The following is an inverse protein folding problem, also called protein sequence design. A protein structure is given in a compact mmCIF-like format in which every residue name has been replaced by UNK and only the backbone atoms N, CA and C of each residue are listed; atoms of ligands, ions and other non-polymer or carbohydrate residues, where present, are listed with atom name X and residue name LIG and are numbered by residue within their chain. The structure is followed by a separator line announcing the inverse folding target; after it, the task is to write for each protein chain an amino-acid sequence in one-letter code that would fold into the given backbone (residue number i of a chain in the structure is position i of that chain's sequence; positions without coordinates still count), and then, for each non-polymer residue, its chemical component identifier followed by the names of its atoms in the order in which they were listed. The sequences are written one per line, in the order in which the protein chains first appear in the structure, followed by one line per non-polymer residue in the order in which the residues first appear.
data_IF_963078465846
#
_entry.id   IF_963078465846
#
_cell.length_a   1.000
_cell.length_b   1.000
_cell.length_c   1.000
_cell.angle_alpha   90.00
_cell.angle_beta   90.00
_cell.angle_gamma   90.00
#
_symmetry.space_group_name_H-M   'P 1'
#
loop_
_entity.id
_entity.type
_entity.pdbx_description
1 polymer ?
#
# COMPACT_ATOMS: atom_id res chain seq x y z
N UNK A 1 11.25 -28.82 -16.52
CA UNK A 1 12.47 -27.76 -16.40
C UNK A 1 12.28 -26.45 -16.77
N UNK A 2 12.60 -25.40 -16.16
CA UNK A 2 12.69 -23.95 -16.58
C UNK A 2 13.96 -23.50 -16.10
N UNK A 3 14.79 -23.62 -16.83
CA UNK A 3 15.99 -22.74 -16.41
C UNK A 3 16.08 -21.26 -16.93
N UNK A 4 15.41 -20.66 -14.93
CA UNK A 4 15.60 -19.41 -14.89
C UNK A 4 17.20 -18.91 -14.95
N UNK A 5 17.63 -18.10 -15.62
CA UNK A 5 18.80 -17.60 -15.64
C UNK A 5 18.62 -16.98 -14.07
N UNK A 6 19.81 -17.41 -13.24
CA UNK A 6 20.07 -17.12 -11.61
C UNK A 6 21.20 -15.49 -12.10
N UNK A 7 20.55 -14.36 -12.46
CA UNK A 7 21.00 -13.13 -12.04
C UNK A 7 21.14 -13.09 -10.77
N UNK A 8 22.50 -13.18 -10.65
CA UNK A 8 23.37 -13.07 -9.16
C UNK A 8 22.68 -11.47 -8.48
N UNK A 9 22.19 -11.56 -7.61
CA UNK A 9 21.82 -10.27 -7.09
C UNK A 9 23.12 -9.89 -6.58
N UNK A 10 23.61 -8.36 -6.42
CA UNK A 10 24.10 -7.70 -5.93
C UNK A 10 24.22 -7.26 -4.74
N UNK A 11 24.82 -7.98 -3.05
CA UNK A 11 24.46 -7.59 -2.26
C UNK A 11 25.92 -6.73 -1.83
N UNK A 12 25.17 -5.56 -1.03
CA UNK A 12 26.13 -4.76 -0.14
C UNK A 12 26.12 -4.55 0.96
N UNK A 13 26.69 -4.68 2.04
CA UNK A 13 26.59 -4.90 3.65
C UNK A 13 28.30 -4.71 4.30
N UNK A 14 27.81 -4.50 5.56
CA UNK A 14 28.90 -4.08 6.30
C UNK A 14 28.64 -2.19 6.40
N UNK A 15 29.94 -1.64 7.41
CA UNK A 15 30.00 -0.84 8.13
C UNK A 15 30.43 0.13 6.80
N UNK A 16 31.09 0.31 5.81
CA UNK A 16 31.52 1.37 4.76
C UNK A 16 30.15 1.28 4.01
N UNK A 17 29.79 0.72 3.23
CA UNK A 17 28.05 0.49 2.67
C UNK A 17 27.19 1.01 3.29
N UNK A 18 26.74 1.17 4.61
CA UNK A 18 25.96 2.22 5.43
C UNK A 18 26.02 3.07 5.46
N UNK A 19 27.26 3.92 5.79
CA UNK A 19 27.91 5.08 5.73
C UNK A 19 27.29 5.73 4.36
N UNK A 20 27.72 4.86 3.29
CA UNK A 20 27.45 5.28 1.80
C UNK A 20 26.17 5.46 1.92
N UNK A 21 25.22 4.96 2.35
CA UNK A 21 23.96 5.37 2.24
C UNK A 21 23.23 6.73 3.08
N UNK A 22 24.16 6.33 4.16
CA UNK A 22 23.64 7.27 5.33
C UNK A 22 24.53 9.24 4.31
N UNK A 23 24.89 9.05 3.91
CA UNK A 23 25.89 10.04 3.55
C UNK A 23 24.92 10.83 2.11
N UNK A 24 23.82 9.97 1.70
CA UNK A 24 22.62 10.67 1.04
C UNK A 24 21.72 10.25 1.66
N UNK A 25 21.24 10.25 2.75
CA UNK A 25 19.82 10.32 3.60
C UNK A 25 19.88 11.59 3.79
N UNK A 26 18.65 11.92 3.52
CA UNK A 26 17.51 13.16 3.71
C UNK A 26 17.14 12.55 5.27
N UNK A 27 17.06 13.78 6.08
CA UNK A 27 16.42 13.78 7.37
C UNK A 27 15.37 15.25 7.45
N UNK A 28 14.19 14.61 6.89
CA UNK A 28 13.11 15.41 7.02
C UNK A 28 12.66 16.47 7.74
N UNK A 29 12.95 15.58 9.09
CA UNK A 29 12.31 16.67 10.23
C UNK A 29 13.43 17.78 10.68
N UNK A 30 14.65 17.79 10.12
CA UNK A 30 15.44 18.99 10.16
C UNK A 30 15.45 19.73 9.13
N UNK A 31 15.18 19.48 7.81
CA UNK A 31 15.36 20.22 7.11
C UNK A 31 14.78 21.77 6.74
N UNK A 32 15.69 23.10 6.53
CA UNK A 32 14.96 24.40 6.44
C UNK A 32 14.39 24.07 5.21
N UNK A 33 13.89 25.70 4.83
CA UNK A 33 13.25 25.71 3.69
C UNK A 33 13.82 26.02 1.96
N UNK A 34 14.97 25.89 2.17
CA UNK A 34 15.83 25.75 1.15
C UNK A 34 16.42 24.58 0.94
N UNK A 35 16.84 23.60 2.06
CA UNK A 35 17.18 22.32 1.57
C UNK A 35 15.39 21.13 1.19
N UNK A 36 14.64 22.00 2.01
CA UNK A 36 13.12 21.07 1.34
C UNK A 36 12.86 21.55 0.04
N UNK A 37 12.93 22.94 -0.64
CA UNK A 37 13.32 23.42 -2.07
C UNK A 37 13.65 22.25 -3.14
N UNK A 38 15.29 22.09 -2.42
CA UNK A 38 15.84 21.45 -3.33
C UNK A 38 15.45 19.85 -3.57
N UNK A 39 15.04 18.91 -2.34
CA UNK A 39 14.47 18.34 -1.77
C UNK A 39 12.98 17.72 -2.64
N UNK A 40 11.92 19.15 -2.98
CA UNK A 40 10.96 18.40 -3.37
C UNK A 40 11.41 18.65 -4.64
N UNK A 41 12.19 19.85 -5.27
CA UNK A 41 12.70 19.66 -6.80
C UNK A 41 13.05 18.32 -7.53
N UNK A 42 13.98 17.67 -6.16
CA UNK A 42 14.07 16.39 -6.95
C UNK A 42 13.46 15.65 -7.29
N UNK A 43 12.45 14.88 -6.29
CA UNK A 43 11.17 14.20 -6.12
C UNK A 43 10.26 14.68 -7.03
N UNK A 44 10.03 16.13 -7.18
CA UNK A 44 8.62 16.62 -8.52
C UNK A 44 9.37 16.01 -9.99
N UNK A 45 10.66 15.69 -10.21
CA UNK A 45 11.20 15.39 -11.69
C UNK A 45 11.19 14.15 -11.71
N UNK A 46 11.11 13.04 -10.56
CA UNK A 46 10.91 11.94 -10.46
C UNK A 46 9.04 11.50 -10.57
N UNK A 47 8.46 12.55 -10.20
CA UNK A 47 6.84 11.64 -9.79
C UNK A 47 6.41 12.22 -11.35
N UNK A 48 6.63 13.48 -11.38
CA UNK A 48 6.69 13.92 -13.25
C UNK A 48 6.63 12.89 -14.46
N UNK A 49 7.35 11.73 -14.10
CA UNK A 49 7.28 10.92 -15.07
C UNK A 49 6.13 9.47 -14.62
N UNK A 50 5.53 9.91 -13.94
CA UNK A 50 4.67 8.65 -12.99
C UNK A 50 3.79 8.93 -14.19
N UNK A 51 2.99 8.52 -14.59
CA UNK A 51 1.82 8.51 -16.01
C UNK A 51 0.06 8.91 -14.58
N UNK A 52 0.08 8.28 -13.23
CA UNK A 52 -0.75 8.36 -12.25
C UNK A 52 -0.57 9.86 -11.31
N UNK A 53 0.65 10.17 -11.96
CA UNK A 53 0.53 11.46 -10.56
C UNK A 53 0.67 12.87 -11.63
N UNK A 54 1.39 12.52 -13.04
CA UNK A 54 0.73 13.56 -13.91
C UNK A 54 -0.59 13.63 -14.74
N UNK A 55 -1.37 12.67 -14.38
CA UNK A 55 -2.62 12.66 -14.88
C UNK A 55 -3.52 13.24 -12.89
N UNK A 56 -2.97 12.98 -11.79
CA UNK A 56 -3.44 13.97 -10.93
C UNK A 56 -3.54 15.28 -10.58
N UNK A 57 -2.52 15.76 -11.18
CA UNK A 57 -1.83 17.27 -11.26
C UNK A 57 -2.35 18.00 -12.63
N UNK A 58 -2.49 17.23 -13.86
CA UNK A 58 -3.65 17.43 -14.97
C UNK A 58 -4.85 17.60 -14.22
N UNK A 59 -5.51 16.94 -13.16
CA UNK A 59 -7.04 17.44 -12.57
C UNK A 59 -6.83 18.45 -12.00
N UNK A 60 -5.69 18.44 -10.86
CA UNK A 60 -5.70 19.99 -10.22
C UNK A 60 -5.65 20.96 -11.19
N UNK A 61 -4.62 20.93 -12.22
CA UNK A 61 -4.49 22.01 -12.76
C UNK A 61 -6.23 22.43 -13.68
N UNK A 62 -6.55 21.53 -14.43
CA UNK A 62 -7.99 21.88 -14.66
C UNK A 62 -8.56 22.64 -13.67
N UNK A 63 -8.72 22.09 -12.92
CA UNK A 63 -9.51 22.20 -11.56
C UNK A 63 -9.29 23.97 -11.19
N UNK A 64 -8.01 24.41 -11.24
CA UNK A 64 -7.66 25.89 -10.36
C UNK A 64 -7.70 26.27 -11.68
N UNK A 65 -7.59 26.41 -13.06
CA UNK A 65 -8.23 26.82 -14.22
C UNK A 65 -9.72 27.71 -14.36
N UNK A 66 -10.30 26.52 -14.22
CA UNK A 66 -11.82 27.05 -14.01
C UNK A 66 -12.69 26.89 -12.87
N UNK A 67 -12.31 27.82 -12.56
CA UNK A 67 -13.35 28.29 -10.47
C UNK A 67 -14.60 27.85 -10.78
N UNK A 68 -15.10 28.45 -11.98
CA UNK A 68 -16.43 28.38 -12.57
C UNK A 68 -17.03 26.79 -12.03
N UNK A 69 -16.22 25.73 -11.77
CA UNK A 69 -16.38 24.43 -11.69
C UNK A 69 -16.10 24.42 -10.23
N UNK A 70 -15.76 24.35 -9.55
CA UNK A 70 -15.84 25.12 -7.94
C UNK A 70 -17.36 25.64 -7.73
N UNK A 71 -17.34 26.67 -8.48
CA UNK A 71 -18.58 27.36 -7.70
C UNK A 71 -19.93 26.54 -8.11
N UNK A 72 -19.92 25.96 -9.27
CA UNK A 72 -21.13 25.31 -9.76
C UNK A 72 -21.39 23.95 -8.96
N UNK A 73 -20.30 23.26 -8.27
CA UNK A 73 -20.46 22.12 -7.39
C UNK A 73 -20.69 22.76 -6.13
N UNK A 74 -20.32 23.86 -5.70
CA UNK A 74 -21.28 24.61 -4.53
C UNK A 74 -22.18 24.47 -4.86
N UNK A 75 -23.48 25.10 -5.59
CA UNK A 75 -24.56 24.88 -6.56
C UNK A 75 -24.82 23.67 -6.46
N UNK A 76 -24.59 23.19 -7.00
CA UNK A 76 -25.25 21.65 -6.64
C UNK A 76 -25.54 21.29 -5.04
N UNK A 77 -24.66 21.22 -4.52
CA UNK A 77 -24.59 20.60 -3.13
C UNK A 77 -25.99 21.81 -2.68
N UNK A 78 -26.13 22.91 -2.72
CA UNK A 78 -27.23 23.80 -2.37
C UNK A 78 -28.57 23.33 -2.72
N UNK A 79 -28.75 22.68 -4.31
CA UNK A 79 -29.47 22.26 -4.88
C UNK A 79 -30.20 20.86 -4.75
N UNK A 80 -28.97 19.97 -4.21
CA UNK A 80 -29.00 18.96 -3.75
C UNK A 80 -29.89 18.95 -2.48
N UNK A 81 -29.80 19.67 -1.63
CA UNK A 81 -29.94 19.96 -0.24
C UNK A 81 -31.48 20.98 -0.15
N UNK A 82 -31.99 21.55 -0.82
CA UNK A 82 -33.25 22.13 -1.14
C UNK A 82 -33.86 20.86 -1.89
N UNK A 83 -33.76 20.39 -2.97
CA UNK A 83 -34.40 19.46 -3.68
C UNK A 83 -34.77 17.95 -2.38
N UNK A 84 -33.78 17.53 -1.36
CA UNK A 84 -33.96 16.61 -0.15
C UNK A 84 -35.26 17.29 0.90
N UNK A 85 -34.98 18.43 0.79
CA UNK A 85 -36.05 19.20 1.85
C UNK A 85 -37.16 19.49 1.20
N UNK A 86 -37.68 19.13 -0.21
CA UNK A 86 -38.92 19.62 -0.50
C UNK A 86 -39.97 18.55 -0.55
N UNK A 87 -41.10 18.83 -0.59
CA UNK A 87 -42.53 17.82 0.13
C UNK A 87 -42.51 16.85 -1.05
N UNK A 88 -42.02 16.93 -2.47
CA UNK A 88 -41.96 15.50 -3.53
C UNK A 88 -40.88 14.70 -3.57
N UNK A 89 -39.64 15.28 -2.57
CA UNK A 89 -38.52 14.76 -2.57
C UNK A 89 -38.65 12.96 -2.11
N UNK A 90 -39.39 12.72 -1.29
CA UNK A 90 -39.61 11.03 -0.89
C UNK A 90 -40.54 10.29 -1.83
N UNK A 91 -41.30 11.25 -2.60
CA UNK A 91 -42.61 10.41 -3.94
C UNK A 91 -41.21 10.30 -4.97
N UNK A 92 -40.57 11.55 -5.49
CA UNK A 92 -39.49 11.22 -6.55
C UNK A 92 -38.98 10.42 -6.21
N UNK A 93 -38.45 9.87 -5.01
CA UNK A 93 -37.20 8.65 -4.71
C UNK A 93 -37.83 7.76 -4.78
N UNK A 94 -39.04 7.24 -4.07
CA UNK A 94 -39.66 6.24 -4.55
C UNK A 94 -40.19 5.77 -5.97
N UNK A 95 -40.04 6.94 -6.68
CA UNK A 95 -40.78 6.81 -8.42
C UNK A 95 -39.43 6.59 -8.84
N UNK A 96 -38.28 6.65 -8.67
CA UNK A 96 -36.78 6.32 -9.14
C UNK A 96 -36.86 4.60 -8.86
N UNK A 97 -37.10 4.45 -7.52
CA UNK A 97 -36.84 3.00 -7.30
C UNK A 97 -37.87 2.13 -8.27
N UNK A 98 -38.91 2.41 -7.90
CA UNK A 98 -40.34 1.54 -9.17
C UNK A 98 -39.58 1.65 -10.41
N UNK A 99 -39.49 2.54 -11.11
CA UNK A 99 -38.74 2.42 -12.42
C UNK A 99 -37.67 1.94 -12.27
N UNK A 100 -36.48 1.85 -12.02
CA UNK A 100 -35.27 0.95 -12.12
C UNK A 100 -35.67 -0.42 -11.37
N UNK A 101 -36.79 -1.14 -10.71
CA UNK A 101 -36.91 -2.44 -10.32
C UNK A 101 -38.10 -2.74 -11.87
N UNK A 102 -39.02 -1.43 -12.31
CA UNK A 102 -39.85 -1.86 -13.80
C UNK A 102 -38.81 -2.09 -14.43
N UNK A 103 -37.43 -1.70 -15.07
CA UNK A 103 -36.66 -1.40 -15.95
C UNK A 103 -35.74 -3.17 -16.39
N UNK A 104 -35.37 -3.34 -15.08
CA UNK A 104 -34.87 -4.99 -14.58
C UNK A 104 -36.49 -5.70 -15.05
N UNK A 105 -37.23 -5.97 -14.82
CA UNK A 105 -38.21 -6.53 -15.00
C UNK A 105 -38.68 -6.34 -16.60
N UNK A 106 -38.58 -5.67 -17.26
CA UNK A 106 -38.42 -5.53 -18.65
C UNK A 106 -37.38 -6.09 -19.34
N UNK A 107 -36.29 -6.01 -18.94
CA UNK A 107 -34.76 -6.14 -19.49
C UNK A 107 -34.82 -7.69 -19.03
N UNK A 108 -35.21 -8.17 -17.95
CA UNK A 108 -35.16 -9.63 -17.63
C UNK A 108 -36.25 -10.18 -18.66
N UNK A 109 -37.85 -10.06 -19.28
CA UNK A 109 -38.32 -10.98 -19.83
C UNK A 109 -38.69 -10.92 -21.32
N UNK A 110 -37.66 -9.45 -20.99
CA UNK A 110 -37.27 -9.18 -22.67
C UNK A 110 -36.10 -10.45 -23.35
N UNK A 111 -35.10 -10.45 -22.35
CA UNK A 111 -34.63 -11.47 -22.61
C UNK A 111 -35.05 -13.34 -22.34
N UNK A 112 -35.87 -13.12 -21.75
CA UNK A 112 -36.36 -14.39 -21.66
C UNK A 112 -37.27 -14.68 -23.12
N UNK A 113 -37.87 -13.86 -23.06
CA UNK A 113 -38.91 -13.87 -24.23
C UNK A 113 -37.54 -14.16 -25.73
N UNK A 114 -36.42 -13.76 -25.71
CA UNK A 114 -35.72 -14.02 -26.92
C UNK A 114 -35.29 -15.68 -26.78
N UNK A 115 -34.84 -16.83 -25.23
CA UNK A 115 -34.66 -17.81 -25.64
C UNK A 115 -35.91 -18.81 -25.22
N UNK A 116 -37.11 -18.48 -25.37
CA UNK A 116 -37.90 -19.66 -24.98
C UNK A 116 -38.87 -19.83 -26.46
N UNK A 117 -38.89 -20.95 -26.58
CA UNK A 117 -39.95 -21.34 -27.97
C UNK A 117 -41.33 -21.79 -27.49
N UNK A 118 -41.54 -21.95 -26.02
CA UNK A 118 -43.15 -22.74 -25.89
C UNK A 118 -43.84 -20.89 -26.30
N UNK A 119 -45.38 -21.67 -26.93
CA UNK A 119 -46.14 -20.62 -27.30
C UNK A 119 -46.51 -20.12 -26.69
N UNK A 120 -46.98 -21.03 -25.05
CA UNK A 120 -47.88 -20.26 -23.92
C UNK A 120 -47.05 -19.37 -23.63
N UNK A 121 -45.72 -19.82 -22.85
CA UNK A 121 -44.88 -19.46 -22.05
C UNK A 121 -44.84 -18.04 -22.83
N UNK A 122 -44.56 -17.64 -24.32
CA UNK A 122 -43.96 -16.51 -25.23
C UNK A 122 -45.30 -15.75 -24.83
N UNK A 123 -46.65 -16.07 -25.14
CA UNK A 123 -48.02 -15.55 -24.96
C UNK A 123 -48.09 -14.89 -23.66
N UNK A 124 -47.62 -15.31 -22.68
CA UNK A 124 -48.23 -14.91 -20.89
C UNK A 124 -46.87 -14.27 -20.71
N UNK A 125 -45.59 -14.12 -21.48
CA UNK A 125 -44.69 -12.98 -21.27
C UNK A 125 -44.48 -11.63 -22.09
N UNK A 126 -45.05 -11.92 -23.00
CA UNK A 126 -45.61 -10.46 -23.70
C UNK A 126 -46.63 -9.89 -23.03
N UNK A 127 -47.87 -10.38 -22.63
CA UNK A 127 -48.48 -9.65 -21.84
C UNK A 127 -47.87 -9.15 -20.55
N UNK A 128 -47.03 -9.86 -20.13
CA UNK A 128 -46.65 -9.17 -19.06
C UNK A 128 -45.27 -8.50 -19.33
N UNK A 129 -44.56 -8.09 -19.98
CA UNK A 129 -44.14 -7.24 -21.08
C UNK A 129 -44.71 -5.88 -21.20
N UNK A 130 -45.99 -5.80 -21.40
CA UNK A 130 -46.72 -5.28 -21.91
C UNK A 130 -47.26 -4.57 -20.42
N UNK A 131 -47.53 -5.16 -19.48
CA UNK A 131 -47.84 -4.52 -18.27
C UNK A 131 -46.71 -3.42 -17.69
N UNK A 132 -45.50 -4.30 -17.90
CA UNK A 132 -44.74 -3.41 -17.29
C UNK A 132 -44.12 -1.81 -17.90
N UNK A 133 -44.35 -2.04 -19.45
CA UNK A 133 -43.93 -1.33 -20.38
C UNK A 133 -45.40 0.00 -19.90
N UNK A 134 -46.26 -0.41 -20.11
CA UNK A 134 -47.39 0.48 -19.37
C UNK A 134 -47.18 0.96 -17.99
N UNK A 135 -47.08 0.24 -17.34
CA UNK A 135 -46.45 0.03 -15.88
C UNK A 135 -45.70 1.75 -15.59
N UNK A 136 -44.33 1.48 -16.64
CA UNK A 136 -42.99 2.26 -16.86
C UNK A 136 -43.70 3.79 -17.02
N UNK A 137 -44.75 3.60 -18.51
CA UNK A 137 -45.09 4.73 -18.81
C UNK A 137 -45.63 5.51 -18.10
N UNK A 138 -46.61 5.35 -16.75
CA UNK A 138 -47.28 5.73 -16.25
C UNK A 138 -46.48 6.34 -14.71
N UNK A 139 -45.27 5.32 -14.56
CA UNK A 139 -44.51 6.18 -13.48
C UNK A 139 -43.77 7.46 -14.32
N UNK A 140 -43.25 7.17 -15.02
CA UNK A 140 -42.53 8.12 -15.83
C UNK A 140 -43.57 10.02 -16.03
N UNK A 141 -44.71 9.28 -16.29
CA UNK A 141 -45.62 10.88 -16.17
C UNK A 141 -46.04 11.13 -15.15
N UNK A 142 -46.55 10.50 -14.06
CA UNK A 142 -46.28 10.77 -12.85
C UNK A 142 -45.33 11.30 -12.09
N UNK A 143 -43.75 10.77 -12.41
CA UNK A 143 -42.41 12.00 -12.04
C UNK A 143 -42.37 12.82 -12.96
N UNK A 144 -42.66 12.89 -14.52
CA UNK A 144 -42.58 14.47 -14.61
C UNK A 144 -43.81 15.48 -14.07
N UNK A 145 -45.00 15.07 -14.14
CA UNK A 145 -45.88 15.89 -13.20
C UNK A 145 -44.81 16.79 -11.92
N UNK A 146 -44.49 15.56 -10.90
CA UNK A 146 -43.59 16.10 -9.77
C UNK A 146 -42.71 17.15 -10.14
N UNK A 147 -41.59 16.58 -11.11
CA UNK A 147 -40.92 17.54 -11.29
C UNK A 147 -41.20 18.63 -12.18
N UNK A 148 -42.29 18.99 -12.29
CA UNK A 148 -42.84 20.53 -12.99
C UNK A 148 -43.11 21.01 -12.01
N UNK A 149 -43.61 20.31 -10.51
CA UNK A 149 -44.40 20.76 -9.29
C UNK A 149 -43.32 21.40 -8.20
N UNK A 150 -42.23 20.62 -8.81
CA UNK A 150 -41.12 20.62 -7.94
C UNK A 150 -40.03 22.11 -8.39
N UNK A 151 -40.18 23.32 -7.70
CA UNK A 151 -38.58 23.85 -7.98
C UNK A 151 -37.58 23.76 -7.51
N UNK A 152 -37.40 23.21 -6.60
CA UNK A 152 -35.93 22.89 -6.33
C UNK A 152 -35.38 21.48 -7.68
N UNK A 153 -36.42 20.76 -7.22
CA UNK A 153 -36.04 19.30 -8.37
C UNK A 153 -35.47 20.04 -9.53
N UNK A 154 -35.91 21.00 -9.99
CA UNK A 154 -36.06 21.22 -11.66
C UNK A 154 -34.34 22.01 -11.32
N UNK A 155 -34.34 23.12 -10.59
CA UNK A 155 -33.10 23.86 -10.33
C UNK A 155 -31.56 22.27 -10.01
N UNK A 156 -32.33 21.44 -9.39
CA UNK A 156 -30.98 20.41 -9.00
C UNK A 156 -30.76 19.80 -10.55
N UNK A 157 -31.85 19.73 -11.54
CA UNK A 157 -31.98 18.72 -12.79
C UNK A 157 -30.57 19.86 -13.76
N UNK A 158 -31.40 21.23 -14.04
CA UNK A 158 -30.50 22.06 -14.42
C UNK A 158 -29.36 22.50 -14.13
N UNK A 159 -28.97 22.54 -12.98
CA UNK A 159 -27.11 22.47 -12.22
C UNK A 159 -26.72 21.28 -12.80
N UNK A 160 -27.12 19.79 -12.59
CA UNK A 160 -26.68 18.69 -12.77
C UNK A 160 -26.20 18.92 -14.21
N UNK A 161 -27.42 18.90 -15.27
CA UNK A 161 -26.85 19.19 -16.94
C UNK A 161 -26.00 20.39 -16.84
N UNK A 162 -25.90 21.43 -16.09
CA UNK A 162 -24.98 22.22 -16.41
C UNK A 162 -23.51 21.93 -15.58
N UNK A 163 -23.28 21.07 -14.79
CA UNK A 163 -21.85 20.55 -14.44
C UNK A 163 -21.62 19.55 -15.10
N UNK A 164 -22.20 18.65 -15.97
CA UNK A 164 -21.92 17.57 -16.82
C UNK A 164 -21.48 18.07 -17.80
N UNK A 165 -21.99 19.01 -18.47
CA UNK A 165 -21.87 19.90 -19.95
C UNK A 165 -20.13 20.62 -19.31
N UNK A 166 -20.55 21.30 -18.61
CA UNK A 166 -19.03 22.04 -18.20
C UNK A 166 -17.79 20.75 -18.00
N UNK A 167 -18.73 19.72 -17.42
CA UNK A 167 -17.16 19.15 -17.13
C UNK A 167 -16.37 18.01 -18.06
N UNK A 168 -17.86 18.07 -19.11
CA UNK A 168 -17.35 17.03 -20.58
C UNK A 168 -16.74 18.47 -21.49
N UNK A 169 -17.03 19.15 -21.13
CA UNK A 169 -16.60 20.15 -21.91
C UNK A 169 -14.70 20.80 -21.54
N UNK A 170 -14.16 20.93 -20.55
CA UNK A 170 -13.18 20.93 -19.80
C UNK A 170 -12.14 19.78 -20.13
N UNK A 171 -13.02 17.87 -20.41
CA UNK A 171 -12.63 17.09 -20.29
C UNK A 171 -12.07 16.39 -19.23
N UNK A 172 -12.51 16.94 -17.84
CA UNK A 172 -12.68 16.55 -16.73
C UNK A 172 -12.93 15.40 -16.43
N UNK A 173 -14.01 14.62 -17.10
CA UNK A 173 -14.51 12.78 -16.80
C UNK A 173 -13.69 12.21 -17.48
N UNK A 174 -12.96 12.41 -18.69
CA UNK A 174 -12.23 11.91 -19.78
C UNK A 174 -10.57 11.44 -18.77
N UNK A 175 -10.42 12.76 -17.81
CA UNK A 175 -8.91 13.02 -16.97
C UNK A 175 -8.99 12.18 -15.78
N UNK A 176 -10.49 11.95 -15.44
CA UNK A 176 -10.59 11.58 -14.06
C UNK A 176 -11.24 9.91 -14.39
N UNK A 177 -11.57 9.47 -15.50
CA UNK A 177 -11.84 8.19 -15.92
C UNK A 177 -10.09 7.28 -15.99
N UNK A 178 -9.17 8.08 -17.30
CA UNK A 178 -7.62 7.75 -17.28
C UNK A 178 -7.12 7.47 -15.88
N UNK A 179 -6.98 8.50 -14.75
CA UNK A 179 -6.97 8.42 -13.60
C UNK A 179 -7.10 7.12 -12.76
N UNK A 180 -8.56 6.50 -13.10
CA UNK A 180 -9.12 5.32 -12.81
C UNK A 180 -8.88 4.26 -13.27
N UNK A 181 -8.11 4.18 -14.15
CA UNK A 181 -7.52 2.95 -15.44
C UNK A 181 -6.07 2.54 -14.73
N UNK A 182 -5.40 4.40 -14.72
CA UNK A 182 -4.01 4.14 -14.16
C UNK A 182 -4.29 3.42 -12.70
N UNK A 183 -4.69 3.72 -11.78
CA UNK A 183 -4.91 3.36 -10.47
C UNK A 183 -5.62 1.94 -10.25
N UNK A 184 -5.90 1.30 -11.31
CA UNK A 184 -6.45 -0.31 -11.36
C UNK A 184 -5.07 -1.10 -11.68
N UNK A 185 -4.31 -0.50 -12.97
CA UNK A 185 -3.38 -1.32 -13.14
C UNK A 185 -2.12 -1.25 -12.53
N UNK A 186 -2.25 -0.16 -11.93
CA UNK A 186 -0.96 -0.39 -10.48
C UNK A 186 -1.18 -1.20 -9.56
N UNK A 187 -2.52 -0.97 -8.90
CA UNK A 187 -2.42 -1.99 -7.83
C UNK A 187 -2.56 -3.11 -8.51
N UNK A 188 -2.71 -3.93 -9.55
CA UNK A 188 -2.13 -5.42 -10.36
C UNK A 188 -1.00 -5.77 -10.31
N UNK A 189 0.31 -4.27 -10.79
CA UNK A 189 1.37 -4.44 -10.47
C UNK A 189 2.04 -4.94 -9.17
N UNK A 190 1.72 -4.03 -7.77
CA UNK A 190 1.59 -4.00 -7.12
C UNK A 190 1.77 -5.30 -6.08
N UNK A 191 0.83 -6.33 -5.75
CA UNK A 191 0.79 -7.38 -5.44
C UNK A 191 1.58 -8.31 -6.05
N UNK A 192 1.65 -8.60 -7.46
CA UNK A 192 2.29 -9.42 -7.94
C UNK A 192 4.09 -9.36 -7.99
N UNK A 193 4.47 -7.91 -7.68
CA UNK A 193 5.88 -8.30 -7.61
C UNK A 193 6.12 -8.09 -5.80
N UNK A 194 5.34 -8.29 -4.76
CA UNK A 194 5.43 -8.15 -3.70
C UNK A 194 6.25 -9.58 -3.35
N UNK A 195 4.97 -11.35 -3.65
CA UNK A 195 5.59 -11.73 -3.54
C UNK A 195 6.55 -12.58 -4.08
N UNK A 196 7.13 -11.99 -5.27
CA UNK A 196 8.03 -12.50 -6.18
C UNK A 196 9.81 -11.70 -5.47
N UNK A 197 9.54 -10.79 -4.89
CA UNK A 197 11.02 -10.35 -3.85
C UNK A 197 11.28 -11.08 -2.62
N UNK A 198 10.32 -11.48 -2.27
CA UNK A 198 10.70 -12.51 -0.62
C UNK A 198 11.25 -13.70 -1.22
N UNK A 199 10.62 -14.18 -2.10
CA UNK A 199 11.20 -15.64 -2.86
C UNK A 199 12.77 -15.26 -3.80
N UNK A 200 12.68 -14.35 -3.80
CA UNK A 200 14.22 -13.66 -4.55
C UNK A 200 15.46 -13.99 -3.81
N UNK A 201 15.02 -12.93 -2.56
CA UNK A 201 16.10 -13.21 -1.49
C UNK A 201 16.11 -14.09 -0.41
N UNK A 202 15.32 -15.15 -0.69
CA UNK A 202 15.55 -16.76 0.35
C UNK A 202 16.69 -16.84 0.09
N UNK A 203 17.74 -17.25 -1.26
CA UNK A 203 18.86 -17.64 -1.60
C UNK A 203 19.97 -16.74 -0.67
N UNK A 204 19.95 -15.31 -0.19
CA UNK A 204 20.58 -14.44 -0.08
C UNK A 204 20.83 -14.82 2.01
N UNK A 205 19.03 -15.18 2.49
CA UNK A 205 19.38 -15.47 3.70
C UNK A 205 20.69 -16.72 4.04
N UNK A 206 20.58 -18.00 3.24
CA UNK A 206 21.44 -19.24 3.17
C UNK A 206 23.22 -18.50 2.88
N UNK A 207 23.24 -17.68 2.28
CA UNK A 207 24.34 -17.40 2.13
C UNK A 207 25.32 -16.77 2.62
N UNK A 208 24.66 -15.88 3.44
CA UNK A 208 24.73 -14.81 4.15
C UNK A 208 24.63 -14.68 5.13
N UNK A 209 23.28 -15.00 6.08
CA UNK A 209 22.65 -14.78 6.95
C UNK A 209 22.68 -16.29 7.81
N UNK A 210 22.66 -17.37 7.66
CA UNK A 210 23.39 -18.87 8.19
C UNK A 210 24.55 -18.96 8.56
N UNK A 211 25.24 -18.62 7.58
CA UNK A 211 26.84 -18.64 7.93
C UNK A 211 27.16 -18.07 9.57
N UNK A 212 26.96 -16.62 9.48
CA UNK A 212 26.90 -15.73 11.00
C UNK A 212 26.22 -16.36 11.57
N UNK A 213 25.39 -17.45 12.60
CA UNK A 213 24.85 -18.07 12.78
C UNK A 213 25.43 -19.37 13.18
N UNK A 214 25.85 -20.00 12.54
CA UNK A 214 26.82 -21.39 12.89
C UNK A 214 28.12 -21.29 12.70
N UNK A 215 28.48 -20.80 13.90
CA UNK A 215 29.87 -20.73 15.09
C UNK A 215 30.22 -22.73 14.86
N UNK A 216 29.47 -23.48 15.50
CA UNK A 216 29.84 -24.64 15.49
C UNK A 216 28.38 -25.47 15.67
N UNK A 217 27.76 -25.87 14.70
CA UNK A 217 26.22 -26.88 14.84
C UNK A 217 25.70 -27.26 13.55
N UNK A 218 25.04 -28.63 14.26
CA UNK A 218 24.79 -29.75 13.25
C UNK A 218 23.50 -28.74 12.06
N UNK A 219 24.35 -28.39 10.51
CA UNK A 219 23.61 -27.92 9.54
C UNK A 219 22.38 -28.79 9.01
N UNK A 220 22.26 -30.03 9.11
CA UNK A 220 21.19 -30.83 9.30
C UNK A 220 19.68 -30.41 9.91
N UNK A 221 19.49 -30.12 10.81
CA UNK A 221 18.26 -29.48 11.76
C UNK A 221 18.13 -27.87 11.46
N UNK A 222 19.15 -27.19 10.43
CA UNK A 222 18.69 -25.97 10.14
C UNK A 222 17.12 -25.81 9.04
N UNK A 223 16.43 -24.94 9.30
CA UNK A 223 15.10 -24.42 8.63
C UNK A 223 15.40 -23.10 8.51
N UNK A 224 15.20 -22.79 7.72
CA UNK A 224 14.77 -21.11 7.17
C UNK A 224 13.34 -21.13 7.20
N UNK A 225 12.66 -20.69 7.78
CA UNK A 225 11.16 -21.29 7.35
C UNK A 225 10.39 -19.65 7.07
N UNK A 226 9.22 -19.33 6.53
CA UNK A 226 8.55 -18.20 5.93
C UNK A 226 7.27 -18.12 5.98
N UNK A 227 6.89 -16.59 6.28
CA UNK A 227 5.75 -16.37 6.33
C UNK A 227 4.47 -16.70 7.99
N UNK A 228 5.64 -16.40 8.98
CA UNK A 228 5.42 -17.15 10.22
C UNK A 228 4.61 -16.78 10.88
N UNK A 229 3.59 -16.57 11.23
CA UNK A 229 2.64 -15.82 11.37
C UNK A 229 1.83 -16.15 13.56
N UNK A 230 2.74 -17.44 14.04
CA UNK A 230 2.35 -18.22 14.75
C UNK A 230 0.98 -17.83 16.19
N UNK A 231 0.39 -17.65 14.86
CA UNK A 231 -1.69 -17.67 16.11
C UNK A 231 -2.04 -15.83 16.24
N UNK A 232 -1.13 -14.94 15.55
CA UNK A 232 -1.38 -13.58 15.68
C UNK A 232 -1.13 -12.92 14.58
N UNK A 233 -2.14 -11.69 14.16
CA UNK A 233 -2.15 -11.37 12.81
C UNK A 233 -1.03 -10.35 12.93
N UNK A 234 -0.53 -9.65 13.87
CA UNK A 234 0.26 -8.79 14.16
C UNK A 234 2.22 -9.48 13.85
N UNK A 235 2.26 -10.75 13.91
CA UNK A 235 3.01 -11.34 13.87
C UNK A 235 3.72 -12.10 12.95
N UNK A 236 3.06 -12.21 11.37
CA UNK A 236 3.78 -12.24 10.42
C UNK A 236 5.55 -11.69 10.22
N UNK A 237 5.96 -13.09 10.40
CA UNK A 237 7.86 -12.48 9.86
C UNK A 237 8.20 -13.28 8.75
N UNK A 238 8.41 -12.71 7.97
CA UNK A 238 9.31 -13.16 6.34
C UNK A 238 10.17 -14.28 6.79
N UNK A 239 10.90 -14.21 7.25
CA UNK A 239 12.00 -15.53 7.25
C UNK A 239 12.73 -15.46 8.86
N UNK A 240 12.12 -16.88 9.71
CA UNK A 240 13.13 -17.32 10.62
C UNK A 240 13.90 -18.54 10.28
N UNK A 241 15.24 -17.91 10.77
CA UNK A 241 16.12 -19.24 10.76
C UNK A 241 16.06 -19.85 12.81
N UNK A 242 15.93 -21.55 11.92
CA UNK A 242 15.83 -22.31 13.28
C UNK A 242 16.36 -23.29 13.43
N UNK A 243 16.37 -23.92 14.62
CA UNK A 243 17.18 -25.47 14.58
C UNK A 243 15.85 -26.16 15.25
N UNK A 244 15.68 -27.03 14.37
CA UNK A 244 14.44 -28.05 15.02
C UNK A 244 15.30 -28.93 16.29
N UNK A 245 14.34 -29.45 17.45
CA UNK A 245 14.68 -29.95 18.12
C UNK A 245 15.59 -31.23 18.09
N UNK A 246 16.06 -32.33 18.61
CA UNK A 246 16.10 -33.65 18.47
C UNK A 246 14.94 -34.57 18.18
N UNK A 247 14.13 -34.24 18.84
CA UNK A 247 12.98 -35.29 19.47
C UNK A 247 11.80 -34.26 18.73
N UNK A 248 10.85 -34.68 17.92
CA UNK A 248 9.56 -34.42 17.18
C UNK A 248 8.63 -33.92 18.87
N UNK A 249 7.52 -33.24 18.41
CA UNK A 249 7.34 -31.98 19.27
C UNK A 249 7.54 -31.16 20.29
N UNK A 250 8.94 -31.10 20.58
CA UNK A 250 9.50 -29.97 21.21
C UNK A 250 10.21 -28.80 20.30
N UNK A 251 9.90 -27.81 21.24
CA UNK A 251 9.80 -26.25 20.66
C UNK A 251 11.17 -26.13 19.90
N UNK A 252 11.21 -25.05 18.73
CA UNK A 252 12.43 -25.35 18.32
C UNK A 252 12.95 -23.98 18.26
N UNK A 253 14.38 -24.18 18.11
CA UNK A 253 15.08 -22.75 18.56
C UNK A 253 15.08 -21.70 17.65
N UNK A 254 14.73 -20.91 17.69
CA UNK A 254 15.19 -19.49 16.69
C UNK A 254 16.25 -18.88 16.70
N UNK A 255 17.34 -18.68 15.93
CA UNK A 255 18.80 -18.72 15.61
C UNK A 255 18.74 -16.96 15.38
N UNK A 256 17.70 -16.77 14.60
CA UNK A 256 17.77 -15.49 13.37
C UNK A 256 16.51 -15.30 13.37
N UNK A 257 15.93 -13.86 13.27
CA UNK A 257 14.97 -13.64 12.45
C UNK A 257 15.64 -12.39 11.22
N UNK A 258 14.79 -12.24 9.97
CA UNK A 258 15.20 -11.86 8.89
C UNK A 258 13.93 -11.04 8.35
N UNK A 259 14.01 -9.57 8.54
CA UNK A 259 13.09 -8.93 8.12
C UNK A 259 13.29 -8.30 6.42
N UNK A 260 12.57 -8.43 5.29
CA UNK A 260 12.60 -8.49 3.84
C UNK A 260 11.70 -7.03 4.15
N UNK A 261 12.13 -6.19 3.46
CA UNK A 261 11.80 -4.51 2.79
C UNK A 261 12.22 -4.55 1.14
N UNK A 262 11.36 -3.99 0.28
CA UNK A 262 11.58 -4.05 -1.07
C UNK A 262 12.38 -2.19 -1.11
N UNK A 263 11.51 -1.70 -0.19
CA UNK A 263 12.18 -0.18 0.18
C UNK A 263 12.51 0.18 0.88
N UNK A 264 14.02 0.58 0.94
CA UNK A 264 14.76 0.70 2.25
C UNK A 264 14.25 2.13 3.48
N UNK A 265 13.79 2.58 2.82
CA UNK A 265 12.43 3.83 3.76
C UNK A 265 11.52 2.86 4.54
N UNK A 266 11.40 2.00 4.40
CA UNK A 266 10.41 1.08 5.24
C UNK A 266 10.56 0.15 6.09
N UNK A 267 12.66 0.26 6.03
CA UNK A 267 13.61 -0.81 7.25
C UNK A 267 13.07 -0.06 8.92
N UNK A 268 12.83 1.47 8.92
CA UNK A 268 12.35 1.61 10.63
C UNK A 268 11.00 1.28 11.14
N UNK A 269 10.09 0.97 10.25
CA UNK A 269 8.40 0.53 10.44
C UNK A 269 9.10 -0.84 10.70
N UNK A 270 9.62 -1.94 10.01
CA UNK A 270 10.07 -3.12 10.08
C UNK A 270 10.44 -3.46 11.27
N UNK A 271 11.44 -2.58 12.13
CA UNK A 271 12.44 -3.28 12.81
C UNK A 271 11.55 -2.67 13.66
N UNK A 272 10.63 -1.18 14.10
CA UNK A 272 9.63 -1.30 15.21
C UNK A 272 8.53 -2.91 15.52
N UNK A 273 8.13 -3.06 14.44
CA UNK A 273 7.47 -3.85 14.48
C UNK A 273 8.11 -5.37 14.91
N UNK A 274 9.13 -5.93 14.95
CA UNK A 274 10.41 -6.56 15.05
C UNK A 274 10.77 -6.33 16.37
N UNK A 275 10.68 -4.87 17.05
CA UNK A 275 11.22 -4.59 18.10
C UNK A 275 9.96 -4.86 19.59
N UNK A 276 8.14 -4.62 19.28
CA UNK A 276 7.41 -5.29 19.41
C UNK A 276 7.16 -6.62 19.47
N UNK A 277 7.65 -7.24 18.36
CA UNK A 277 6.60 -8.75 18.54
C UNK A 277 8.19 -9.98 19.19
N UNK A 278 9.35 -9.42 19.16
CA UNK A 278 10.61 -9.78 20.01
C UNK A 278 9.74 -9.43 21.54
N UNK A 279 9.67 -8.35 21.85
CA UNK A 279 8.92 -7.99 23.07
C UNK A 279 7.81 -9.03 23.77
N UNK A 280 6.91 -9.62 22.71
CA UNK A 280 5.80 -10.05 22.65
C UNK A 280 6.20 -11.47 23.15
N UNK A 281 7.06 -12.48 22.18
CA UNK A 281 7.57 -13.56 22.07
C UNK A 281 8.39 -13.66 23.63
N UNK A 282 9.12 -13.04 24.05
CA UNK A 282 9.79 -12.96 25.09
C UNK A 282 8.80 -12.76 26.40
N UNK A 283 7.52 -12.52 26.52
CA UNK A 283 6.86 -11.89 27.74
C UNK A 283 7.07 -10.35 28.06
N UNK A 284 7.69 -9.72 27.17
CA UNK A 284 8.47 -8.60 28.05
C UNK A 284 7.05 -7.42 28.07
N UNK A 285 5.93 -7.65 29.11
CA UNK A 285 4.94 -6.80 28.56
C UNK A 285 4.88 -5.51 28.90
N UNK A 286 5.82 -4.87 29.21
CA UNK A 286 6.28 -3.44 29.13
C UNK A 286 6.70 -2.80 27.77
N UNK A 287 6.76 -3.42 26.80
CA UNK A 287 6.97 -3.37 25.34
C UNK A 287 6.61 -3.40 24.09
N UNK A 288 4.78 -4.00 24.53
CA UNK A 288 3.98 -3.80 23.53
C UNK A 288 2.78 -3.97 24.51
N UNK A 289 1.14 -3.45 23.79
CA UNK A 289 0.21 -3.68 24.16
C UNK A 289 -0.32 -5.11 24.13
N UNK A 290 -0.64 -6.01 25.18
CA UNK A 290 -1.67 -7.39 24.78
C UNK A 290 -2.72 -6.86 24.42
N UNK A 291 -3.35 -5.75 24.07
CA UNK A 291 -5.14 -5.67 23.72
C UNK A 291 -4.82 -6.11 21.99
N UNK A 292 -3.35 -5.47 21.68
CA UNK A 292 -3.41 -5.28 20.37
C UNK A 292 -2.90 -7.12 19.43
N UNK A 293 -2.49 -8.06 20.55
CA UNK A 293 -2.46 -9.28 20.36
C UNK A 293 -3.46 -10.13 21.01
N UNK A 294 -4.72 -9.59 21.03
CA UNK A 294 -6.19 -10.70 22.26
C UNK A 294 -6.46 -11.43 20.50
N UNK A 295 -5.88 -12.89 20.55
CA UNK A 295 -6.98 -13.74 19.76
C UNK A 295 -7.78 -14.59 20.01
N UNK A 296 -8.57 -15.29 19.14
CA UNK A 296 -9.16 -16.85 20.08
C UNK A 296 -8.41 -17.67 21.03
N UNK A 297 -6.86 -17.47 20.87
CA UNK A 297 -5.64 -19.01 20.98
C UNK A 297 -5.43 -18.44 22.22
N UNK A 298 -4.59 -16.58 21.88
CA UNK A 298 -3.98 -16.21 22.89
C UNK A 298 -5.02 -14.97 23.45
N UNK A 299 -5.78 -15.31 24.47
CA UNK A 299 -6.78 -14.61 25.30
C UNK A 299 -6.71 -13.56 26.23
N UNK A 300 -5.56 -13.67 26.20
CA UNK A 300 -5.14 -12.88 27.87
C UNK A 300 -4.00 -11.75 26.77
N UNK A 301 -4.07 -11.90 25.57
CA UNK A 301 -2.85 -11.01 24.57
C UNK A 301 -0.91 -11.59 24.74
N UNK A 302 -1.15 -12.05 25.53
CA UNK A 302 0.73 -12.65 25.73
C UNK A 302 1.01 -13.82 24.67
N UNK A 303 2.05 -14.30 24.46
CA UNK A 303 2.64 -15.67 24.47
C UNK A 303 2.85 -16.39 25.08
N UNK A 304 1.67 -17.08 25.54
CA UNK A 304 1.35 -17.81 26.94
C UNK A 304 1.85 -19.05 26.80
N UNK A 305 1.53 -19.51 25.62
CA UNK A 305 0.80 -20.74 25.11
C UNK A 305 1.87 -21.00 23.64
N UNK A 306 1.77 -22.97 23.59
CA UNK A 306 2.84 -22.98 22.36
C UNK A 306 2.13 -22.85 21.04
N UNK A 307 2.66 -22.04 20.17
CA UNK A 307 2.23 -21.71 18.79
C UNK A 307 2.77 -22.53 17.76
N UNK A 308 1.38 -23.30 16.55
CA UNK A 308 2.48 -23.60 15.91
C UNK A 308 2.61 -23.40 14.26
N UNK A 309 3.83 -23.52 13.72
CA UNK A 309 3.58 -23.14 12.30
C UNK A 309 3.70 -24.34 11.47
N UNK A 310 3.09 -24.13 10.24
CA UNK A 310 3.06 -25.22 9.22
C UNK A 310 3.62 -25.11 8.35
N UNK A 311 4.66 -25.72 7.34
CA UNK A 311 5.33 -25.75 6.49
C UNK A 311 5.62 -26.57 5.30
N UNK A 312 5.56 -26.57 4.38
CA UNK A 312 5.63 -27.79 3.56
C UNK A 312 5.83 -29.35 3.99
N UNK A 313 4.23 -29.40 4.96
CA UNK A 313 3.45 -30.42 5.49
C UNK A 313 4.49 -30.96 7.19
N UNK A 314 5.40 -29.76 6.95
CA UNK A 314 5.99 -30.56 8.54
C UNK A 314 5.40 -29.09 9.65
N UNK A 315 5.52 -29.62 11.04
CA UNK A 315 4.80 -28.94 11.96
C UNK A 315 6.13 -28.43 12.58
N UNK A 316 6.26 -26.95 13.18
CA UNK A 316 7.15 -26.34 14.15
C UNK A 316 6.32 -26.22 15.15
N UNK A 317 6.72 -26.49 16.49
CA UNK A 317 6.46 -26.22 17.77
C UNK A 317 7.01 -24.52 18.15
N UNK A 318 6.35 -23.77 18.70
CA UNK A 318 6.62 -22.44 19.18
C UNK A 318 6.50 -22.33 20.71
N UNK A 319 7.41 -21.62 21.68
CA UNK A 319 7.28 -21.14 22.89
C UNK A 319 8.00 -20.05 23.28
N UNK A 320 7.43 -19.76 24.44
CA UNK A 320 8.81 -17.78 24.76
C UNK A 320 10.22 -18.91 24.71
N UNK A 321 10.11 -20.10 25.17
CA UNK A 321 12.05 -20.50 25.46
C UNK A 321 12.29 -20.53 23.76
N UNK A 322 11.84 -20.46 22.67
CA UNK A 322 12.40 -20.81 21.53
C UNK A 322 13.15 -19.33 20.73
N UNK A 323 12.84 -18.43 21.68
CA UNK A 323 13.37 -16.91 21.87
C UNK A 323 14.58 -16.32 22.13
N UNK A 324 14.74 -17.41 23.24
CA UNK A 324 15.85 -17.45 24.15
C UNK A 324 17.29 -16.30 23.60
N UNK A 325 17.94 -16.40 22.61
CA UNK A 325 19.07 -15.61 22.14
C UNK A 325 18.42 -14.35 21.62
N UNK A 326 17.19 -13.80 21.45
CA UNK A 326 16.89 -12.07 21.32
C UNK A 326 17.20 -11.73 22.77
N UNK A 327 17.88 -11.06 22.95
CA UNK A 327 18.41 -9.83 24.19
C UNK A 327 18.47 -8.45 24.12
N UNK A 328 18.02 -7.30 24.23
CA UNK A 328 18.40 -6.15 24.43
C UNK A 328 19.44 -5.86 24.42
N UNK A 329 19.77 -4.46 24.42
CA UNK A 329 20.98 -4.22 23.91
C UNK A 329 20.90 -3.47 25.09
N UNK A 330 22.34 -3.63 25.96
CA UNK A 330 22.21 -3.27 27.53
C UNK A 330 22.47 -1.53 27.36
N UNK A 331 21.99 -0.45 27.74
CA UNK A 331 21.83 0.78 27.45
C UNK A 331 20.74 1.71 26.30
N UNK A 332 20.71 0.97 25.42
CA UNK A 332 19.78 1.23 24.39
C UNK A 332 18.57 0.69 24.20
N UNK A 333 17.96 -0.65 25.28
CA UNK A 333 16.42 -1.19 25.13
C UNK A 333 16.35 -1.45 24.17
N UNK A 334 17.08 -1.99 23.16
CA UNK A 334 16.36 -2.32 22.14
C UNK A 334 17.20 -3.74 21.48
N UNK A 335 16.41 -4.63 20.81
CA UNK A 335 16.89 -5.86 19.98
C UNK A 335 17.48 -5.65 18.63
N UNK A 336 19.06 -5.71 19.00
CA UNK A 336 19.78 -5.43 17.27
C UNK A 336 20.11 -6.61 17.28
N UNK A 337 20.63 -7.86 17.98
CA UNK A 337 21.58 -9.14 17.30
C UNK A 337 20.28 -9.90 16.96
N UNK A 338 21.13 -10.82 16.01
CA UNK A 338 20.03 -11.87 15.31
C UNK A 338 18.99 -11.40 14.66
N UNK A 339 18.82 -9.93 14.46
CA UNK A 339 17.97 -9.29 13.68
C UNK A 339 18.11 -9.20 12.60
N UNK A 340 17.88 -9.34 11.59
CA UNK A 340 18.69 -9.03 10.07
C UNK A 340 17.60 -8.27 8.85
N UNK A 341 17.68 -7.96 8.35
CA UNK A 341 17.22 -7.02 7.22
C UNK A 341 17.69 -7.26 5.91
N UNK A 342 16.74 -7.24 5.00
CA UNK A 342 16.92 -7.59 3.44
C UNK A 342 16.74 -6.42 2.53
N UNK A 343 16.86 -5.86 2.25
CA UNK A 343 16.12 -4.31 1.18
C UNK A 343 16.74 -4.27 0.02
N UNK A 344 15.89 -3.33 -0.58
CA UNK A 344 17.33 -2.86 -2.07
C UNK A 344 17.68 -1.56 -1.75
N UNK A 345 18.26 -1.21 -2.25
CA UNK A 345 19.09 -0.44 -2.85
C UNK A 345 18.10 1.07 -3.35
N UNK A 346 18.41 2.24 -2.28
CA UNK A 346 17.32 3.32 -3.46
C UNK A 346 17.89 4.75 -2.41
N UNK A 347 16.86 5.65 -2.94
CA UNK A 347 17.09 6.80 -2.17
C UNK A 347 16.87 7.01 -0.70
N UNK A 348 17.00 7.53 0.50
CA UNK A 348 16.46 7.76 1.62
C UNK A 348 15.61 8.94 1.73
N UNK A 349 14.90 8.96 1.56
CA UNK A 349 14.00 10.34 1.63
C UNK A 349 13.54 10.70 3.00
N UNK A 350 13.79 9.96 3.98
CA UNK A 350 13.60 10.56 5.51
C UNK A 350 12.25 10.33 5.81
N UNK A 351 11.67 9.87 5.06
CA UNK A 351 10.33 9.15 5.70
C UNK A 351 10.29 7.95 4.91
N UNK A 352 9.02 6.79 5.72
CA UNK A 352 8.54 6.06 4.92
C UNK A 352 8.01 5.75 3.73
N UNK A 353 7.38 4.84 3.34
CA UNK A 353 6.90 4.65 1.85
C UNK A 353 5.47 5.71 1.40
N UNK A 354 5.06 5.27 2.64
CA UNK A 354 3.72 5.55 2.96
C UNK A 354 3.30 6.95 3.13
N UNK A 355 4.35 7.45 3.90
CA UNK A 355 4.49 8.84 4.48
C UNK A 355 4.62 10.01 2.82
N UNK A 356 5.74 9.14 2.21
CA UNK A 356 5.75 10.08 0.81
C UNK A 356 5.21 9.51 -0.12
N UNK A 357 4.37 8.45 -0.41
CA UNK A 357 2.95 8.61 -0.79
C UNK A 357 1.88 9.69 -0.70
N UNK A 358 1.57 9.90 1.01
CA UNK A 358 0.67 10.71 1.09
C UNK A 358 1.27 12.31 1.02
N UNK A 359 2.72 12.14 1.30
CA UNK A 359 3.17 13.67 0.18
C UNK A 359 3.13 14.34 -0.99
N UNK A 360 3.68 13.11 -2.30
CA UNK A 360 3.29 12.87 -3.35
C UNK A 360 1.55 13.00 -3.89
N UNK A 361 0.92 12.20 -3.22
CA UNK A 361 -0.58 12.97 -3.23
C UNK A 361 -0.42 14.05 -3.09
N UNK A 362 -0.56 14.70 -2.14
CA UNK A 362 -0.82 16.17 -1.28
C UNK A 362 -0.50 17.24 -2.81
N UNK A 363 0.95 16.76 -3.02
CA UNK A 363 1.50 17.82 -3.79
C UNK A 363 0.63 17.69 -5.49
N UNK A 364 0.44 16.35 -5.38
CA UNK A 364 -0.44 15.99 -7.33
C UNK A 364 -1.80 17.09 -6.95
N UNK A 365 -2.14 16.86 -6.20
CA UNK A 365 -3.94 16.95 -5.80
C UNK A 365 -4.23 18.78 -5.38
N UNK A 366 -3.46 19.35 -4.55
CA UNK A 366 -3.68 20.61 -3.60
C UNK A 366 -3.31 21.46 -4.80
N UNK A 367 -3.84 22.66 -4.66
CA UNK A 367 -3.39 23.72 -5.53
C UNK A 367 -2.52 24.78 -5.13
N UNK A 368 -3.49 24.90 -3.46
CA UNK A 368 -2.61 25.78 -2.65
C UNK A 368 -1.17 26.27 -2.61
N UNK A 369 -0.45 24.73 -2.67
CA UNK A 369 1.30 24.91 -3.01
C UNK A 369 1.78 25.72 -3.75
N UNK A 370 1.11 25.42 -4.91
CA UNK A 370 1.68 26.16 -5.86
C UNK A 370 1.23 27.41 -6.61
N UNK A 371 0.27 28.20 -5.49
CA UNK A 371 0.17 29.73 -5.92
C UNK A 371 1.16 30.22 -5.17
N UNK A 372 1.99 30.28 -3.78
CA UNK A 372 1.89 31.40 -3.35
C UNK A 372 3.51 31.62 -1.88
N UNK A 373 4.45 31.61 -3.07
CA UNK A 373 5.81 31.75 -2.88
C UNK A 373 6.45 31.05 -1.89
N UNK A 374 7.10 31.90 -0.40
CA UNK A 374 7.83 30.63 0.61
C UNK A 374 7.05 30.30 1.70
N UNK A 375 5.91 31.32 1.80
CA UNK A 375 4.68 30.95 3.26
C UNK A 375 4.12 29.46 2.70
N UNK A 376 3.21 29.81 1.45
CA UNK A 376 3.07 28.00 0.99
C UNK A 376 3.75 26.61 1.28
N UNK A 377 5.28 26.91 0.72
CA UNK A 377 5.94 26.04 0.90
C UNK A 377 6.82 25.70 2.08
N UNK A 378 6.60 26.44 3.47
CA UNK A 378 6.84 26.63 4.84
C UNK A 378 5.61 26.03 5.16
N UNK A 379 4.32 25.90 5.17
CA UNK A 379 3.42 25.22 5.35
C UNK A 379 3.45 24.02 5.40
N UNK A 380 3.72 23.70 3.49
CA UNK A 380 4.10 22.31 3.19
C UNK A 380 5.25 21.31 3.78
N UNK A 381 5.98 22.04 3.63
CA UNK A 381 7.45 21.45 4.68
C UNK A 381 7.03 21.41 6.21
N UNK A 382 6.07 22.06 6.99
CA UNK A 382 5.73 21.68 8.26
C UNK A 382 4.92 20.42 8.32
N UNK A 383 3.90 20.39 7.04
CA UNK A 383 3.47 19.46 7.55
C UNK A 383 4.06 17.90 6.53
N UNK A 384 4.97 18.38 6.01
CA UNK A 384 5.52 17.16 5.66
C UNK A 384 6.38 16.56 6.89
N UNK A 385 7.37 17.27 7.81
CA UNK A 385 7.82 16.96 9.27
C UNK A 385 6.93 16.74 10.11
N UNK A 386 5.76 16.65 10.22
CA UNK A 386 4.41 16.00 10.65
C UNK A 386 4.28 14.52 10.52
N UNK A 387 4.50 14.16 9.46
CA UNK A 387 4.98 12.73 8.82
C UNK A 387 5.79 12.18 8.97
N UNK A 388 7.01 12.75 9.79
CA UNK A 388 8.64 11.72 9.53
C UNK A 388 7.95 11.57 11.35
N UNK A 389 8.38 10.00 11.36
CA UNK A 389 8.60 9.34 12.65
C UNK A 389 9.66 9.90 13.28
N UNK A 390 9.54 9.76 14.95
CA UNK A 390 10.73 9.49 15.81
C UNK A 390 11.61 8.68 15.38
N UNK A 391 11.58 7.85 14.57
CA UNK A 391 12.65 7.07 14.04
C UNK A 391 12.39 6.75 12.48
N UNK A 392 12.91 6.75 11.72
CA UNK A 392 12.85 6.93 10.77
C UNK A 392 14.24 5.90 10.18
N UNK A 393 14.52 5.63 8.82
CA UNK A 393 15.41 4.37 8.46
C UNK A 393 17.18 4.60 8.65
N UNK A 394 17.32 6.18 8.37
CA UNK A 394 18.80 6.70 8.62
C UNK A 394 18.64 6.19 10.25
N UNK A 395 17.64 6.29 10.91
CA UNK A 395 18.26 6.36 12.22
C UNK A 395 18.79 4.68 12.36
N UNK A 396 17.78 3.58 12.09
CA UNK A 396 17.84 2.23 11.70
C UNK A 396 19.14 2.10 11.65
N UNK A 397 19.81 2.41 10.26
CA UNK A 397 21.43 2.20 9.39
C UNK A 397 22.53 2.69 10.60
N UNK A 398 22.18 3.75 11.16
CA UNK A 398 22.94 4.20 11.98
C UNK A 398 23.02 3.82 13.47
N UNK A 399 22.22 2.71 13.87
CA UNK A 399 22.42 1.78 14.93
C UNK A 399 22.69 0.51 14.53
N UNK A 400 22.59 0.12 13.35
CA UNK A 400 23.15 -0.79 12.66
C UNK A 400 24.83 -0.72 11.98
N UNK A 401 25.07 0.52 11.53
CA UNK A 401 26.35 1.09 11.53
C UNK A 401 26.95 1.25 12.97
N UNK A 402 26.81 1.42 14.30
CA UNK A 402 27.88 1.79 15.15
C UNK A 402 28.09 0.66 14.80
N UNK A 403 28.45 -0.26 14.99
CA UNK A 403 29.26 -1.45 15.51
C UNK A 403 29.10 -2.62 14.22
N UNK A 404 30.70 -2.66 13.61
CA UNK A 404 30.93 -3.77 12.32
C UNK A 404 30.10 -5.43 12.30
N UNK A 405 30.24 -5.66 13.53
CA UNK A 405 29.23 -6.81 13.59
C UNK A 405 27.83 -6.64 13.59
N UNK A 406 26.54 -5.75 13.93
CA UNK A 406 25.63 -5.25 13.80
C UNK A 406 25.35 -4.51 12.06
N UNK A 407 26.58 -4.19 11.54
CA UNK A 407 26.29 -3.33 9.94
C UNK A 407 26.34 -4.65 9.13
N UNK A 408 26.71 -5.93 9.39
CA UNK A 408 26.39 -6.80 8.52
C UNK A 408 25.60 -7.91 8.50
N UNK A 409 24.30 -6.89 9.72
CA UNK A 409 22.69 -7.91 9.80
C UNK A 409 21.98 -6.99 8.60
N UNK A 410 22.61 -6.00 8.24
CA UNK A 410 21.82 -5.42 6.94
C UNK A 410 22.33 -5.65 5.50
N UNK A 411 21.59 -6.46 5.01
CA UNK A 411 21.92 -6.72 3.60
C UNK A 411 21.22 -5.76 2.70
N UNK A 412 22.14 -5.05 1.61
CA UNK A 412 21.16 -4.18 0.71
C UNK A 412 21.54 -4.94 -0.86
N UNK A 413 20.52 -5.10 -1.48
CA UNK A 413 20.70 -5.60 -2.96
C UNK A 413 20.66 -4.29 -3.71
N UNK A 414 21.98 -3.91 -3.95
CA UNK A 414 21.94 -2.74 -5.30
C UNK A 414 21.67 -3.41 -7.13
N UNK A 415 20.76 -2.79 -7.66
CA UNK A 415 20.96 -2.49 -8.93
C UNK A 415 22.14 -3.11 -9.68
N UNK A 416 22.23 -3.98 -10.46
CA UNK A 416 23.67 -3.98 -11.32
C UNK A 416 23.70 -2.85 -12.35
N UNK A 417 24.87 -2.16 -11.54
CA UNK A 417 25.21 -1.11 -12.86
C UNK A 417 25.95 -1.75 -13.61
N UNK A 418 24.96 -1.80 -14.85
CA UNK A 418 25.26 -2.34 -16.38
C UNK A 418 26.98 -1.75 -16.65
N UNK A 419 28.24 -1.69 -16.02
CA UNK A 419 29.14 -0.75 -16.10
C UNK A 419 29.11 -1.14 -18.00
N UNK A 420 29.18 -0.06 -18.98
CA UNK A 420 29.03 0.53 -20.14
C UNK A 420 30.69 0.16 -20.11
N UNK A 421 31.56 -1.16 -20.38
CA UNK A 421 32.67 -1.50 -20.75
C UNK A 421 33.06 -1.62 -22.24
N UNK A 422 32.77 -0.13 -22.73
CA UNK A 422 32.88 0.71 -23.60
C UNK A 422 34.39 0.84 -23.91
N UNK A 423 35.06 0.12 -23.94
CA UNK A 423 36.44 -0.04 -24.11
C UNK A 423 36.99 -0.96 -23.74
N UNK A 424 36.97 -1.53 -25.59
CA UNK A 424 38.12 -2.24 -26.34
C UNK A 424 37.26 -1.88 -27.74
N UNK A 425 38.90 -0.50 -28.28
CA UNK A 425 39.98 -1.11 -28.69
C UNK A 425 40.21 -1.57 -29.70
N UNK A 426 39.77 -1.19 -30.80
CA UNK A 426 40.20 -1.61 -32.30
C UNK A 426 41.10 -0.33 -33.09
N UNK A 427 42.43 -0.54 -32.29
CA UNK A 427 43.35 0.32 -33.20
C UNK A 427 43.77 -1.19 -33.88
N UNK A 428 43.94 -1.44 -35.24
CA UNK A 428 45.37 -2.17 -35.60
C UNK A 428 44.73 -2.66 -37.30
N UNK A 429 44.79 -2.01 -38.12
CA UNK A 429 45.52 -2.11 -39.37
C UNK A 429 45.01 -3.66 -39.76
N UNK A 430 44.69 -3.40 -41.10
CA UNK A 430 45.69 -2.92 -42.81
C UNK A 430 44.59 -2.56 -43.78
#
# INVERSE_FOLDING_TARGET
MVTSSSSTLHVVRGTRALHRWLKQAVDLRGLDLDDFRHWLGQQLSRWELEPAFAQRARIRDLRQAHPELLALERTLRHALAADEASPQAERLFQLEEELSRTDKAIAGLSAALTRTTDAERLSGSRHKLASFQARRQALLSEQALLIHASPARRELLRVRAELERLRSSLGLDRAEAELAELSRDQGLRSGQAGQSFEQQVLPLTWRFIVPDLLRRGDVARLRVLRGVGLGAARTEIDQLIIRQPRRPGQPVEVLGMVEVKRNLNDLAHGFRHRQENLAWFKGEAAHYDPSLYRTRYFRSGHFDREAVHEEEGERFVFSRGSFRHFRREPGIGLFLRRLYFITRGGTLNGVSTMALARIRHRVATDGRWRQRGDASLGELLRWCQSLAEPLEAPDVLRLYGALPARARQVLVIEPRSVKSDSREVVQART
#
